data_IF_842005773993
#
_entry.id   IF_842005773993
#
_cell.length_a   1.000
_cell.length_b   1.000
_cell.length_c   1.000
_cell.angle_alpha   90.00
_cell.angle_beta   90.00
_cell.angle_gamma   90.00
#
_symmetry.space_group_name_H-M   'P 1'
#
loop_
_entity.id
_entity.type
_entity.pdbx_description
1 polymer ?
#
# COMPACT_ATOMS: atom_id res chain seq x y z
N UNK A 1 -6.28 -10.75 -16.90
CA UNK A 1 -4.64 -11.25 -16.48
C UNK A 1 -4.22 -9.70 -16.31
N UNK A 2 -3.60 -9.85 -14.60
CA UNK A 2 -3.33 -8.42 -13.90
C UNK A 2 -1.91 -8.47 -14.73
N UNK A 3 -1.40 -7.48 -15.20
CA UNK A 3 -0.02 -7.07 -15.13
C UNK A 3 0.49 -7.32 -14.43
N UNK A 4 1.80 -8.15 -13.83
CA UNK A 4 2.44 -8.52 -12.57
C UNK A 4 2.91 -6.92 -12.37
N UNK A 5 2.31 -6.11 -11.43
CA UNK A 5 2.43 -4.99 -10.60
C UNK A 5 3.95 -4.40 -9.62
N UNK A 6 4.60 -3.55 -10.31
CA UNK A 6 5.67 -3.25 -9.58
C UNK A 6 5.59 -3.80 -8.09
N UNK A 7 4.58 -4.19 -7.23
CA UNK A 7 4.14 -4.28 -5.90
C UNK A 7 4.09 -6.15 -5.95
N UNK A 8 3.86 -6.96 -6.78
CA UNK A 8 4.34 -8.39 -6.79
C UNK A 8 5.77 -8.75 -7.25
N UNK A 9 6.49 -7.70 -7.95
CA UNK A 9 8.04 -8.36 -7.96
C UNK A 9 8.93 -9.05 -6.13
N UNK A 10 9.69 -9.91 -6.38
CA UNK A 10 10.51 -9.75 -5.23
C UNK A 10 11.71 -9.34 -4.93
N UNK A 11 11.79 -8.75 -5.98
CA UNK A 11 12.56 -7.15 -5.47
C UNK A 11 12.05 -5.80 -5.41
N UNK A 12 11.10 -5.45 -4.88
CA UNK A 12 10.47 -4.53 -4.40
C UNK A 12 9.99 -4.67 -3.11
N UNK A 13 9.66 -6.26 -2.98
CA UNK A 13 9.95 -6.79 -1.35
C UNK A 13 10.62 -7.15 -0.69
N UNK A 14 11.72 -7.31 -1.49
CA UNK A 14 13.75 -7.23 -0.57
C UNK A 14 14.03 -5.85 -0.58
N UNK A 15 13.49 -4.85 0.95
CA UNK A 15 13.77 -3.89 0.86
C UNK A 15 15.41 -3.93 1.06
N UNK A 16 15.98 -5.17 1.86
CA UNK A 16 17.53 -4.69 2.48
C UNK A 16 17.99 -4.83 0.85
N UNK A 17 17.83 -4.39 -0.57
CA UNK A 17 18.41 -4.67 -1.46
C UNK A 17 18.27 -3.19 -1.91
N UNK A 18 17.14 -2.61 -1.61
CA UNK A 18 16.78 -1.36 -1.51
C UNK A 18 17.63 0.14 -0.92
N UNK A 19 17.65 -0.32 0.13
CA UNK A 19 18.38 0.15 1.32
C UNK A 19 19.48 0.56 1.47
N UNK A 20 20.20 -0.67 1.03
CA UNK A 20 21.50 -0.91 0.31
C UNK A 20 22.36 0.16 -0.97
N UNK A 21 21.70 0.32 -1.52
CA UNK A 21 21.93 0.42 -3.00
C UNK A 21 21.69 1.92 -3.24
N UNK A 22 20.58 2.43 -1.53
CA UNK A 22 20.32 3.99 -1.65
C UNK A 22 20.97 4.25 -0.46
N UNK A 23 22.00 5.42 -0.11
CA UNK A 23 22.38 6.11 0.59
C UNK A 23 20.85 6.88 1.87
N UNK A 24 20.43 6.44 2.10
CA UNK A 24 18.74 6.62 2.88
C UNK A 24 19.39 7.49 4.68
N UNK A 25 19.08 8.39 4.15
CA UNK A 25 19.62 9.06 5.63
C UNK A 25 18.19 9.16 6.73
N UNK A 26 18.37 8.83 7.90
CA UNK A 26 17.73 8.73 8.89
C UNK A 26 16.55 9.62 9.21
N UNK A 27 16.88 10.92 9.46
CA UNK A 27 16.40 12.22 8.95
C UNK A 27 15.27 12.82 7.88
N UNK A 28 16.06 11.55 6.68
CA UNK A 28 15.40 12.81 5.76
C UNK A 28 14.05 12.16 5.62
N UNK A 29 13.19 12.76 4.86
CA UNK A 29 12.03 12.34 3.80
C UNK A 29 11.76 12.01 2.63
N UNK A 30 11.21 10.79 2.63
CA UNK A 30 11.55 10.00 0.75
C UNK A 30 9.76 9.91 0.62
N UNK A 31 9.61 10.44 -0.77
CA UNK A 31 8.07 10.23 -1.13
C UNK A 31 8.91 8.87 -2.67
N UNK A 32 7.66 8.09 -2.61
CA UNK A 32 8.48 7.22 -3.73
C UNK A 32 6.75 7.36 -4.86
N UNK A 33 6.94 7.42 -6.20
CA UNK A 33 6.14 7.05 -7.20
C UNK A 33 6.84 6.34 -8.20
N UNK A 34 5.56 5.51 -8.55
CA UNK A 34 5.60 4.56 -9.53
C UNK A 34 4.78 5.05 -10.95
N UNK A 35 5.57 5.20 -11.85
CA UNK A 35 4.79 5.87 -13.31
C UNK A 35 5.14 4.56 -14.17
N UNK A 36 4.34 4.87 -15.63
CA UNK A 36 4.94 4.54 -16.83
C UNK A 36 6.52 4.34 -17.32
N UNK A 37 6.51 3.42 -17.83
CA UNK A 37 8.35 3.00 -18.25
C UNK A 37 8.70 4.14 -19.17
N UNK A 38 7.95 4.60 -19.54
CA UNK A 38 8.22 6.10 -20.91
C UNK A 38 9.42 6.96 -20.58
N UNK A 39 9.21 7.38 -19.10
CA UNK A 39 10.84 8.37 -18.09
C UNK A 39 9.36 9.49 -18.49
N UNK A 40 8.82 9.20 -18.44
CA UNK A 40 7.26 10.72 -18.81
C UNK A 40 7.22 11.59 -17.16
N UNK A 41 6.70 10.39 -16.30
CA UNK A 41 6.89 10.26 -14.55
C UNK A 41 8.02 11.00 -14.01
N UNK A 42 8.83 10.45 -14.97
CA UNK A 42 10.79 11.37 -14.08
C UNK A 42 10.95 12.68 -14.64
N UNK A 43 10.30 13.21 -15.64
CA UNK A 43 9.97 14.40 -16.09
C UNK A 43 9.09 15.16 -15.57
N UNK A 44 8.07 14.68 -15.33
CA UNK A 44 7.13 15.10 -14.11
C UNK A 44 7.64 15.87 -13.05
N UNK A 45 8.59 14.79 -12.32
CA UNK A 45 9.04 14.73 -11.07
C UNK A 45 10.39 15.68 -11.05
N UNK A 46 11.39 16.06 -12.09
CA UNK A 46 12.09 17.20 -12.09
C UNK A 46 11.63 18.46 -12.40
N UNK A 47 10.41 18.61 -13.51
CA UNK A 47 9.88 19.71 -13.75
C UNK A 47 8.79 20.25 -12.05
N UNK A 48 8.73 19.57 -11.39
CA UNK A 48 8.14 19.80 -10.06
C UNK A 48 8.95 20.23 -9.50
N UNK A 49 10.16 19.45 -9.24
CA UNK A 49 11.24 19.74 -8.23
C UNK A 49 11.64 21.29 -8.34
N UNK A 50 11.72 21.44 -9.94
CA UNK A 50 12.50 22.81 -10.32
C UNK A 50 12.09 24.36 -9.64
N UNK A 51 10.64 23.73 -9.91
CA UNK A 51 9.32 24.86 -8.83
C UNK A 51 9.13 25.02 -7.96
N UNK A 52 9.54 23.99 -7.11
CA UNK A 52 9.85 24.03 -5.61
C UNK A 52 11.44 25.05 -5.00
N UNK A 53 12.42 24.94 -6.09
CA UNK A 53 13.26 25.56 -5.57
C UNK A 53 14.50 24.51 -4.69
N UNK A 54 13.88 23.26 -4.32
CA UNK A 54 14.52 22.36 -3.67
C UNK A 54 15.51 21.50 -4.17
N UNK A 55 16.59 21.26 -3.37
CA UNK A 55 17.87 20.00 -4.26
C UNK A 55 17.57 18.78 -3.45
N UNK A 56 16.63 18.47 -4.41
CA UNK A 56 16.02 17.17 -3.91
C UNK A 56 16.55 16.05 -5.24
N UNK A 57 16.74 15.00 -4.31
CA UNK A 57 17.51 14.20 -5.48
C UNK A 57 16.55 13.15 -5.96
N UNK A 58 16.51 12.78 -6.95
CA UNK A 58 15.31 11.45 -7.61
C UNK A 58 16.32 10.38 -8.25
N UNK A 59 16.38 9.00 -7.09
CA UNK A 59 16.56 7.99 -7.21
C UNK A 59 15.47 6.80 -8.29
N UNK A 60 16.16 6.16 -9.00
CA UNK A 60 15.50 5.38 -9.48
C UNK A 60 15.40 3.78 -8.93
N UNK A 61 14.12 3.48 -8.09
CA UNK A 61 14.84 2.11 -7.20
C UNK A 61 14.62 1.28 -8.22
N UNK A 62 13.61 0.90 -9.02
CA UNK A 62 13.44 -0.27 -9.91
C UNK A 62 12.16 0.30 -11.20
N UNK A 63 12.20 -1.30 -11.70
CA UNK A 63 11.17 -1.02 -13.01
C UNK A 63 10.88 -2.42 -13.52
N UNK A 64 9.78 -3.12 -14.11
CA UNK A 64 9.27 -3.83 -14.46
C UNK A 64 9.14 -3.49 -16.25
N UNK A 65 8.68 -4.02 -17.20
CA UNK A 65 8.33 -3.81 -18.48
C UNK A 65 7.52 -2.66 -18.70
N UNK A 66 6.42 -2.26 -18.15
CA UNK A 66 5.56 -1.38 -17.99
C UNK A 66 5.59 0.15 -17.04
N UNK A 67 6.79 -0.41 -15.85
CA UNK A 67 6.39 0.78 -14.93
C UNK A 67 7.81 0.58 -14.36
N UNK A 68 7.97 1.88 -13.63
CA UNK A 68 9.59 2.48 -13.00
C UNK A 68 8.62 3.16 -11.68
N UNK A 69 9.91 2.33 -10.55
CA UNK A 69 9.75 2.89 -9.49
C UNK A 69 10.32 3.93 -8.77
N UNK A 70 10.32 5.38 -8.29
CA UNK A 70 11.60 6.50 -8.06
C UNK A 70 11.22 6.57 -6.91
N UNK A 71 12.39 7.02 -6.79
CA UNK A 71 12.54 7.63 -4.70
C UNK A 71 12.55 8.82 -5.08
N UNK A 72 12.16 10.02 -4.36
CA UNK A 72 12.78 11.36 -4.27
C UNK A 72 12.86 12.02 -2.56
N UNK A 73 14.31 11.88 -2.66
CA UNK A 73 14.75 12.58 -1.23
C UNK A 73 14.04 14.07 -1.06
N UNK A 74 13.91 14.06 0.04
CA UNK A 74 13.05 15.60 0.70
C UNK A 74 13.71 16.07 1.35
N UNK A 75 15.14 15.70 1.97
CA UNK A 75 16.04 16.27 2.89
C UNK A 75 15.23 16.24 4.30
N UNK A 76 15.21 17.03 5.30
CA UNK A 76 14.54 17.69 6.59
C UNK A 76 13.60 17.76 6.08
N UNK A 77 12.29 17.34 6.53
CA UNK A 77 10.82 17.94 6.36
C UNK A 77 10.08 17.33 7.73
N UNK A 78 9.00 18.81 8.45
CA UNK A 78 8.37 17.90 9.78
C UNK A 78 6.68 18.25 9.34
N UNK A 79 5.89 18.23 9.93
CA UNK A 79 4.70 18.07 10.28
C UNK A 79 4.08 18.13 8.99
N UNK A 80 3.26 19.19 8.70
CA UNK A 80 2.16 19.75 7.92
C UNK A 80 2.82 19.46 6.92
N UNK A 81 4.14 19.77 6.08
CA UNK A 81 4.79 19.94 5.45
C UNK A 81 4.85 17.94 4.32
N UNK A 82 4.57 17.42 5.44
CA UNK A 82 4.61 15.27 4.96
C UNK A 82 3.38 15.61 3.52
N UNK A 83 2.27 15.94 4.41
CA UNK A 83 0.79 15.91 3.84
C UNK A 83 0.62 16.85 2.67
N UNK A 84 1.49 18.12 2.83
CA UNK A 84 1.23 18.45 1.63
C UNK A 84 2.08 18.90 0.26
N UNK A 85 3.07 17.92 0.76
CA UNK A 85 4.36 17.29 -0.47
C UNK A 85 3.35 16.09 -0.90
N UNK A 86 3.44 14.90 -0.09
CA UNK A 86 2.74 14.20 -0.42
C UNK A 86 1.32 14.47 -1.34
N UNK A 87 0.45 15.55 -0.93
CA UNK A 87 -0.66 16.00 -2.04
C UNK A 87 -0.27 16.66 -3.70
N UNK A 88 1.09 17.35 -3.08
CA UNK A 88 1.37 17.95 -4.44
C UNK A 88 2.06 17.14 -5.85
N UNK A 89 2.72 16.16 -5.17
CA UNK A 89 3.33 15.12 -5.83
C UNK A 89 2.28 14.47 -6.27
N UNK A 90 1.29 13.80 -5.87
CA UNK A 90 0.44 13.03 -5.68
C UNK A 90 -0.70 13.57 -7.06
N UNK A 91 -0.57 15.29 -7.02
CA UNK A 91 -1.33 15.97 -7.99
C UNK A 91 -0.66 16.39 -9.72
N UNK A 92 0.44 16.64 -9.20
CA UNK A 92 1.38 17.16 -10.13
C UNK A 92 1.85 15.52 -11.59
N UNK A 93 1.75 14.60 -10.53
CA UNK A 93 2.08 13.36 -11.35
C UNK A 93 1.24 13.12 -12.19
N UNK A 94 -0.24 13.04 -11.41
CA UNK A 94 -1.63 12.78 -11.81
C UNK A 94 -1.84 14.07 -13.05
N UNK A 95 -1.66 15.14 -13.17
CA UNK A 95 -1.80 16.13 -13.82
C UNK A 95 -1.01 15.78 -15.16
N UNK A 96 0.46 15.24 -14.87
CA UNK A 96 1.27 14.72 -16.47
C UNK A 96 0.96 13.66 -17.23
N UNK A 97 -0.42 12.85 -16.20
CA UNK A 97 -0.83 11.67 -17.26
C UNK A 97 0.25 10.07 -17.18
N UNK A 98 1.76 10.43 -16.60
CA UNK A 98 2.66 9.68 -16.59
C UNK A 98 2.88 8.60 -15.37
N UNK A 99 2.18 9.16 -13.65
CA UNK A 99 2.04 8.58 -13.06
C UNK A 99 0.75 7.40 -12.30
N UNK A 100 1.16 6.46 -12.01
CA UNK A 100 -0.01 5.85 -11.65
C UNK A 100 0.16 5.31 -9.81
N UNK A 101 0.70 5.53 -9.50
CA UNK A 101 0.48 6.13 -8.06
C UNK A 101 1.82 7.06 -7.09
N UNK A 102 1.89 7.67 -6.02
CA UNK A 102 2.37 8.12 -5.43
C UNK A 102 2.09 7.57 -3.78
N UNK A 103 3.44 7.51 -3.11
CA UNK A 103 3.23 7.24 -1.63
C UNK A 103 2.92 8.16 -0.98
N UNK A 104 3.20 8.15 1.04
CA UNK A 104 3.27 9.20 1.12
C UNK A 104 4.93 9.92 1.66
N UNK A 105 4.99 10.89 2.20
CA UNK A 105 6.23 12.03 2.64
C UNK A 105 6.80 11.37 3.99
N UNK A 106 7.42 10.11 4.18
CA UNK A 106 7.53 9.83 5.33
C UNK A 106 9.78 9.63 6.02
N UNK A 107 9.67 9.67 6.63
CA UNK A 107 11.31 9.74 7.37
C UNK A 107 11.99 8.18 6.81
N UNK A 108 13.15 8.38 6.79
CA UNK A 108 14.19 7.25 6.82
C UNK A 108 14.04 5.93 5.67
N UNK A 109 14.46 4.86 6.53
CA UNK A 109 14.29 3.62 5.68
C UNK A 109 12.87 3.01 5.84
N UNK A 110 12.42 3.47 7.23
CA UNK A 110 10.75 2.66 7.13
C UNK A 110 9.83 3.58 6.17
N UNK A 111 9.99 4.77 6.37
CA UNK A 111 9.12 6.09 5.79
C UNK A 111 9.42 6.03 4.03
N UNK A 112 10.34 5.35 3.65
CA UNK A 112 10.94 5.05 2.58
C UNK A 112 9.84 3.66 1.90
N UNK A 113 9.94 2.80 3.21
CA UNK A 113 9.79 1.59 2.49
C UNK A 113 7.60 1.68 2.44
N UNK A 114 6.96 2.34 3.33
CA UNK A 114 6.06 2.30 3.38
C UNK A 114 5.66 3.25 2.13
N UNK A 115 6.00 4.27 1.95
CA UNK A 115 5.89 4.81 0.85
C UNK A 115 5.80 4.21 -0.59
N UNK A 116 6.98 3.28 -0.97
CA UNK A 116 6.93 2.35 -1.97
C UNK A 116 6.25 1.38 -1.83
N UNK A 117 5.30 1.09 -1.29
CA UNK A 117 4.36 -0.22 -1.11
C UNK A 117 3.21 0.55 -1.38
N UNK A 118 2.72 1.87 -0.42
CA UNK A 118 1.55 2.94 -0.98
C UNK A 118 1.94 2.95 -2.24
N UNK A 119 2.70 3.46 -3.27
CA UNK A 119 3.18 3.69 -4.37
C UNK A 119 2.25 2.67 -5.42
N UNK A 120 2.93 1.51 -4.70
CA UNK A 120 2.81 0.31 -5.73
C UNK A 120 1.47 0.08 -5.72
N UNK A 121 0.78 0.15 -4.98
CA UNK A 121 -0.71 -0.25 -4.62
C UNK A 121 -1.58 0.69 -5.18
N UNK A 122 -1.41 2.10 -5.09
CA UNK A 122 -2.18 2.88 -5.95
C UNK A 122 -2.09 2.73 -7.51
N UNK A 123 -0.77 2.29 -7.70
CA UNK A 123 -0.60 1.90 -9.36
C UNK A 123 -1.19 0.98 -9.85
N UNK A 124 -1.73 0.16 -8.60
CA UNK A 124 -2.58 -0.68 -9.56
C UNK A 124 -4.20 -0.20 -9.03
N UNK A 125 -4.59 0.53 -8.51
CA UNK A 125 -5.92 1.16 -8.54
C UNK A 125 -6.49 2.20 -10.08
N UNK A 126 -6.41 1.13 -10.80
CA UNK A 126 -7.00 2.26 -12.15
C UNK A 126 -7.94 2.86 -12.36
N UNK A 127 -8.70 3.30 -11.40
CA UNK A 127 -10.64 3.58 -11.37
C UNK A 127 -10.67 4.01 -10.44
N UNK A 128 -9.69 4.35 -9.26
CA UNK A 128 -11.35 5.00 -8.29
C UNK A 128 -9.77 5.81 -7.10
N UNK A 129 -9.38 7.02 -7.72
CA UNK A 129 -8.15 7.47 -7.29
C UNK A 129 -8.59 8.51 -5.96
N UNK A 130 -9.88 8.89 -5.80
CA UNK A 130 -10.52 9.63 -4.25
C UNK A 130 -10.94 8.52 -3.06
N UNK A 131 -11.25 7.20 -3.55
CA UNK A 131 -11.23 6.40 -2.49
C UNK A 131 -10.04 5.71 -1.89
N UNK A 132 -9.23 5.61 -3.12
CA UNK A 132 -7.64 4.87 -2.90
C UNK A 132 -7.22 5.65 -2.25
N UNK A 133 -6.88 7.22 -2.26
CA UNK A 133 -5.87 7.93 -1.04
C UNK A 133 -6.25 7.90 0.21
N UNK A 134 -7.64 7.58 0.35
CA UNK A 134 -8.14 7.86 1.78
C UNK A 134 -7.91 6.33 2.27
N UNK A 135 -7.89 5.28 1.90
CA UNK A 135 -6.96 4.14 1.87
C UNK A 135 -5.50 4.19 2.40
N UNK A 136 -5.18 4.65 1.72
CA UNK A 136 -3.25 4.89 1.70
C UNK A 136 -3.65 5.75 2.74
N UNK A 137 -3.84 6.77 3.57
CA UNK A 137 -4.02 7.85 4.30
C UNK A 137 -3.71 6.60 5.52
N UNK A 138 -4.83 5.79 5.39
CA UNK A 138 -5.10 5.29 6.75
C UNK A 138 -4.40 4.39 7.01
N UNK A 139 -3.79 4.08 5.99
CA UNK A 139 -2.81 2.44 6.35
C UNK A 139 -0.96 3.17 6.51
N UNK A 140 -1.06 4.53 5.85
CA UNK A 140 0.42 4.84 6.15
C UNK A 140 0.39 5.45 7.70
N UNK A 141 -0.91 5.96 8.08
CA UNK A 141 -0.69 6.73 9.44
C UNK A 141 -0.74 5.17 10.33
N UNK A 142 -1.20 3.72 10.26
CA UNK A 142 -1.34 3.00 11.14
C UNK A 142 0.01 2.40 10.80
N UNK A 143 0.87 2.15 9.80
CA UNK A 143 2.23 2.02 9.33
C UNK A 143 3.53 2.43 9.94
N UNK A 144 3.15 3.94 10.31
CA UNK A 144 3.99 4.63 11.26
C UNK A 144 4.30 3.93 12.60
N UNK A 145 3.37 3.40 13.15
CA UNK A 145 4.06 2.24 14.29
C UNK A 145 3.62 0.43 13.55
N UNK A 146 4.26 -0.05 13.09
CA UNK A 146 4.22 -1.51 12.39
C UNK A 146 4.13 -2.74 12.91
N UNK A 147 4.62 -2.36 14.58
CA UNK A 147 4.49 -3.60 15.60
C UNK A 147 2.85 -2.98 15.87
N UNK A 148 2.96 -2.04 15.96
CA UNK A 148 1.07 -2.15 16.34
C UNK A 148 0.33 -2.27 15.09
N UNK A 149 0.34 -2.00 14.07
CA UNK A 149 -0.48 -2.10 12.96
C UNK A 149 -0.67 -3.39 13.11
N UNK A 150 0.87 -4.18 13.03
CA UNK A 150 1.00 -6.04 13.03
C UNK A 150 -0.05 -6.53 14.40
N UNK A 151 -0.10 -5.88 15.35
CA UNK A 151 -0.45 -6.42 16.44
C UNK A 151 -2.11 -6.14 16.43
N UNK A 152 -2.69 -5.61 15.98
CA UNK A 152 -4.25 -4.72 15.53
C UNK A 152 -4.32 -6.06 14.10
N UNK A 153 -4.03 -6.16 13.29
CA UNK A 153 -4.44 -6.95 12.07
C UNK A 153 -4.49 -8.34 12.77
N UNK A 154 -3.59 -8.98 13.90
CA UNK A 154 -3.56 -10.37 14.37
C UNK A 154 -4.72 -10.04 15.24
N UNK A 155 -4.93 -9.23 16.14
CA UNK A 155 -6.06 -9.50 17.05
C UNK A 155 -7.15 -9.19 16.34
N UNK A 156 -7.64 -8.65 14.86
CA UNK A 156 -8.92 -8.45 14.24
C UNK A 156 -8.71 -9.80 13.30
N UNK A 157 -7.73 -10.14 12.32
CA UNK A 157 -8.13 -11.35 11.60
C UNK A 157 -7.49 -12.53 11.85
N UNK A 158 -7.05 -12.35 12.89
CA UNK A 158 -6.20 -13.91 13.24
C UNK A 158 -5.67 -14.97 12.66
N UNK A 159 -5.96 -16.28 12.34
CA UNK A 159 -5.45 -16.68 11.29
C UNK A 159 -5.49 -16.24 10.27
N UNK A 160 -6.42 -15.46 9.65
CA UNK A 160 -6.51 -14.84 8.23
C UNK A 160 -5.02 -13.95 8.23
N UNK A 161 -4.75 -13.48 9.04
CA UNK A 161 -3.75 -12.87 9.07
C UNK A 161 -2.43 -13.39 8.00
N UNK A 162 -2.12 -14.85 8.38
CA UNK A 162 -1.34 -15.55 7.56
C UNK A 162 -1.04 -15.45 6.75
N UNK A 163 0.57 -15.98 6.21
CA UNK A 163 0.75 -15.77 4.33
C UNK A 163 0.15 -17.09 3.77
N UNK A 164 -0.84 -17.96 3.88
CA UNK A 164 -1.36 -18.88 3.46
C UNK A 164 -2.40 -18.83 2.20
N UNK A 165 -2.30 -19.56 1.18
CA UNK A 165 -3.38 -19.32 -0.07
C UNK A 165 -4.90 -19.78 0.76
N UNK A 166 -4.76 -20.71 1.66
CA UNK A 166 -5.97 -20.22 2.40
C UNK A 166 -6.54 -19.17 3.08
N UNK A 167 -5.74 -18.72 4.07
CA UNK A 167 -5.54 -17.14 4.57
C UNK A 167 -6.33 -16.05 3.44
N UNK A 168 -5.68 -16.04 2.50
CA UNK A 168 -5.93 -15.19 1.39
C UNK A 168 -6.77 -14.82 0.42
N UNK A 169 -7.50 -16.83 0.58
CA UNK A 169 -9.09 -16.87 -0.09
C UNK A 169 -10.08 -16.48 0.94
N UNK A 170 -9.87 -16.54 2.20
CA UNK A 170 -10.68 -16.28 3.29
C UNK A 170 -10.79 -14.56 3.43
N UNK A 171 -9.54 -13.82 3.44
CA UNK A 171 -9.44 -12.25 3.70
C UNK A 171 -10.66 -11.69 2.19
N UNK A 172 -9.88 -12.71 0.84
CA UNK A 172 -10.98 -11.90 -0.43
C UNK A 172 -12.25 -12.17 -0.44
N UNK A 173 -13.01 -13.72 -0.10
CA UNK A 173 -14.38 -13.61 0.61
C UNK A 173 -14.90 -12.53 1.79
N UNK A 174 -14.26 -12.17 2.94
CA UNK A 174 -14.48 -11.43 3.61
C UNK A 174 -14.31 -10.29 2.86
N UNK A 175 -13.26 -9.50 2.37
CA UNK A 175 -13.32 -7.99 1.55
C UNK A 175 -14.74 -8.09 0.54
N UNK A 176 -14.99 -9.31 -0.04
CA UNK A 176 -15.96 -8.88 -1.23
C UNK A 176 -17.55 -9.07 -0.43
N UNK A 177 -17.85 -9.49 0.97
CA UNK A 177 -18.73 -9.62 1.94
C UNK A 177 -19.09 -8.18 2.22
N UNK A 178 -17.75 -7.51 2.77
CA UNK A 178 -17.92 -5.87 3.44
C UNK A 178 -18.61 -5.12 2.43
N UNK A 179 -17.45 -5.12 0.99
CA UNK A 179 -17.94 -4.43 0.48
C UNK A 179 -18.71 -4.42 -0.45
N UNK A 180 -19.90 -5.75 -0.37
CA UNK A 180 -20.85 -6.02 -0.63
C UNK A 180 -22.37 -5.60 0.12
N UNK A 181 -22.29 -4.91 1.26
CA UNK A 181 -22.63 -4.37 2.11
C UNK A 181 -23.44 -5.86 2.83
N UNK A 182 -23.29 -6.80 2.84
CA UNK A 182 -23.17 -7.84 3.26
C UNK A 182 -24.48 -9.14 2.19
N UNK A 183 -24.51 -8.57 1.46
CA UNK A 183 -25.09 -9.40 -0.11
C UNK A 183 -24.27 -10.73 -0.55
N UNK A 184 -24.82 -11.86 -0.09
CA UNK A 184 -24.43 -13.26 -0.17
C UNK A 184 -24.30 -13.22 -1.76
N UNK A 185 -25.62 -12.83 -2.17
CA UNK A 185 -25.77 -13.17 -3.74
C UNK A 185 -24.49 -12.29 -4.49
N UNK A 186 -24.63 -11.33 -4.15
CA UNK A 186 -23.45 -9.92 -4.86
C UNK A 186 -21.75 -10.67 -4.57
N UNK A 187 -21.67 -10.89 -3.53
CA UNK A 187 -20.36 -12.01 -3.78
C UNK A 187 -20.08 -13.19 -4.51
N UNK A 188 -21.29 -13.65 -4.44
CA UNK A 188 -21.32 -15.06 -5.32
C UNK A 188 -21.13 -14.98 -6.78
N UNK A 189 -22.02 -13.54 -7.66
CA UNK A 189 -21.94 -13.09 -8.60
C UNK A 189 -20.01 -12.70 -8.80
N UNK A 190 -19.66 -12.04 -8.03
CA UNK A 190 -18.40 -11.14 -8.20
C UNK A 190 -17.58 -12.70 -8.22
N UNK A 191 -17.59 -13.70 -7.32
CA UNK A 191 -16.39 -14.95 -7.51
C UNK A 191 -16.53 -15.71 -8.03
N UNK A 192 -17.70 -15.55 -8.97
CA UNK A 192 -18.49 -16.48 -9.79
C UNK A 192 -18.43 -18.08 -9.27
N UNK A 193 -18.76 -18.66 -7.92
CA UNK A 193 -19.15 -19.14 -7.28
C UNK A 193 -20.69 -19.42 -7.14
N UNK A 194 -21.15 -20.52 -6.65
CA UNK A 194 -22.87 -20.55 -6.01
C UNK A 194 -23.03 -20.15 -4.20
N UNK A 195 -24.02 -19.61 -4.51
CA UNK A 195 -24.46 -18.92 -3.04
C UNK A 195 -24.39 -19.62 -1.54
N UNK A 196 -24.84 -21.21 -2.01
CA UNK A 196 -24.04 -22.03 -0.85
C UNK A 196 -22.36 -22.30 -0.51
N UNK A 197 -21.77 -21.58 -1.59
CA UNK A 197 -19.88 -21.77 -0.97
C UNK A 197 -19.40 -20.55 -0.63
N UNK A 198 -20.41 -19.30 -0.79
CA UNK A 198 -20.21 -18.40 -0.10
C UNK A 198 -20.70 -18.38 1.68
N UNK A 199 -21.97 -19.19 1.52
CA UNK A 199 -22.51 -19.37 2.95
C UNK A 199 -21.91 -20.15 3.78
N UNK A 200 -21.02 -20.94 3.05
CA UNK A 200 -19.90 -22.23 3.57
C UNK A 200 -18.90 -21.38 4.19
N UNK A 201 -18.36 -21.01 3.01
CA UNK A 201 -17.06 -19.99 3.53
C UNK A 201 -16.75 -18.70 4.68
N UNK A 202 -17.75 -18.21 4.72
CA UNK A 202 -18.41 -17.47 5.83
C UNK A 202 -18.60 -18.04 6.91
N UNK A 203 -19.32 -19.25 7.23
CA UNK A 203 -19.61 -19.90 8.04
C UNK A 203 -18.13 -20.30 8.78
N UNK A 204 -17.46 -20.94 7.95
CA UNK A 204 -15.84 -21.48 8.52
C UNK A 204 -15.28 -20.37 8.68
N UNK A 205 -14.87 -18.91 8.04
CA UNK A 205 -14.31 -17.94 8.62
C UNK A 205 -14.85 -17.14 9.94
N UNK A 206 -16.42 -17.06 9.92
CA UNK A 206 -16.73 -16.86 11.31
C UNK A 206 -16.11 -17.28 12.15
N UNK A 207 -16.16 -18.23 12.55
CA UNK A 207 -15.68 -19.50 13.30
C UNK A 207 -14.00 -19.22 14.02
N UNK A 208 -12.95 -18.61 12.92
CA UNK A 208 -11.78 -18.34 13.10
C UNK A 208 -11.71 -16.86 13.34
N UNK A 209 -12.10 -16.05 13.35
CA UNK A 209 -12.55 -14.79 13.45
C UNK A 209 -11.75 -14.53 14.64
N UNK A 210 -11.36 -13.77 15.58
CA UNK A 210 -11.13 -13.35 16.89
C UNK A 210 -12.22 -12.64 17.24
N UNK A 211 -12.87 -11.58 16.46
CA UNK A 211 -13.91 -10.42 16.49
C UNK A 211 -15.21 -11.51 15.60
N UNK A 212 -16.38 -10.74 16.44
CA UNK A 212 -17.55 -11.19 15.89
C UNK A 212 -17.66 -9.83 14.59
N UNK A 213 -18.43 -11.01 13.09
CA UNK A 213 -18.72 -10.14 12.04
C UNK A 213 -19.74 -9.40 12.21
N UNK A 214 -20.10 -8.92 13.01
CA UNK A 214 -21.44 -8.06 13.41
C UNK A 214 -20.55 -7.14 14.68
N UNK A 215 -20.63 -6.00 14.56
CA UNK A 215 -20.25 -5.14 15.40
C UNK A 215 -18.79 -4.36 15.33
N UNK A 216 -18.00 -5.41 14.44
CA UNK A 216 -16.36 -5.14 14.38
C UNK A 216 -16.28 -4.87 12.80
N UNK A 217 -17.02 -3.94 12.12
CA UNK A 217 -16.79 -3.94 10.58
C UNK A 217 -16.15 -3.22 9.98
N UNK A 218 -15.72 -1.99 10.97
CA UNK A 218 -14.86 -0.95 10.87
C UNK A 218 -13.48 -1.39 11.02
N UNK A 219 -13.10 -2.05 12.42
CA UNK A 219 -11.66 -2.80 12.07
C UNK A 219 -11.86 -3.92 11.13
N UNK A 220 -12.26 -4.88 11.15
CA UNK A 220 -12.64 -5.85 9.83
C UNK A 220 -11.70 -5.13 8.32
N UNK A 221 -12.36 -4.31 7.85
CA UNK A 221 -12.73 -3.21 6.90
C UNK A 221 -10.99 -2.88 7.10
N UNK A 222 -10.56 -2.15 8.03
CA UNK A 222 -9.43 -1.85 8.52
C UNK A 222 -8.19 -2.45 8.38
N UNK A 223 -7.88 -3.85 8.57
CA UNK A 223 -7.31 -5.11 8.82
C UNK A 223 -6.89 -5.24 7.74
N UNK A 224 -8.39 -5.95 6.97
CA UNK A 224 -7.87 -5.77 5.63
C UNK A 224 -7.08 -5.02 4.30
N UNK A 225 -7.34 -3.87 4.25
CA UNK A 225 -6.97 -2.46 4.18
C UNK A 225 -5.47 -2.50 4.20
N UNK A 226 -5.03 -2.60 5.63
CA UNK A 226 -3.37 -2.86 5.76
C UNK A 226 -2.96 -3.74 5.06
N UNK A 227 -3.12 -5.06 5.33
CA UNK A 227 -3.04 -6.07 4.20
C UNK A 227 -3.12 -6.21 2.94
N UNK A 228 -3.71 -5.60 2.39
CA UNK A 228 -4.02 -5.57 0.63
C UNK A 228 -3.33 -4.54 0.31
N UNK A 229 -2.94 -3.23 1.22
CA UNK A 229 -1.92 -2.18 0.82
C UNK A 229 -0.57 -2.41 1.32
N UNK A 230 0.11 -3.44 2.43
CA UNK A 230 1.44 -3.71 2.45
C UNK A 230 1.74 -5.13 2.06
N UNK A 231 0.84 -6.01 2.39
CA UNK A 231 0.89 -7.34 2.00
C UNK A 231 1.18 -8.32 3.43
N UNK A 232 1.03 -9.38 3.53
CA UNK A 232 1.51 -10.24 4.63
C UNK A 232 3.10 -9.92 5.46
N UNK A 233 3.88 -10.28 4.50
CA UNK A 233 5.42 -10.24 4.27
C UNK A 233 5.96 -8.77 5.03
N UNK A 234 5.36 -8.02 4.44
CA UNK A 234 5.91 -6.77 4.61
C UNK A 234 5.47 -6.28 5.48
N UNK A 235 4.27 -6.21 6.20
CA UNK A 235 3.97 -5.84 7.98
C UNK A 235 4.72 -6.64 8.85
N UNK A 236 5.08 -8.14 8.43
CA UNK A 236 5.97 -8.86 9.71
C UNK A 236 7.31 -8.10 9.53
N UNK A 237 7.74 -7.63 8.56
CA UNK A 237 9.57 -7.52 8.33
C UNK A 237 9.35 -5.90 8.86
N UNK A 238 8.50 -5.05 8.94
CA UNK A 238 8.14 -3.74 9.21
C UNK A 238 8.22 -3.72 10.84
N UNK A 239 7.57 -4.98 11.41
CA UNK A 239 7.46 -4.94 12.92
C UNK A 239 8.70 -5.23 13.87
N UNK A 240 9.09 -6.39 12.53
CA UNK A 240 10.84 -6.69 13.20
C UNK A 240 11.65 -5.79 13.16
N UNK A 241 12.15 -5.40 12.44
CA UNK A 241 12.86 -4.00 12.27
C UNK A 241 12.42 -2.96 12.64
N UNK A 242 12.24 -2.68 13.94
CA UNK A 242 11.84 -1.00 14.75
C UNK A 242 12.34 0.54 13.83
N UNK A 243 11.66 1.32 13.97
CA UNK A 243 12.22 2.87 13.32
C UNK A 243 13.67 2.60 14.26
N UNK A 244 14.75 3.21 13.42
CA UNK A 244 16.23 3.47 13.80
C UNK A 244 16.05 4.80 14.27
#
# INVERSE_FOLDING_TARGET
>A
MVAATLCQSEWLRSLSAICRAFAVHPDHHYIAVVGDRSGACEDVLRSWLSRQGEEAHICRLGATASQTALAIDLGRTSGDAETRLWGDVARSVSAGGAALGAGPALPGHQGLRISVLVAGWLAGQAATRADSWRIAALVSSLAQDPARARSFVHAVLGPLAEDSAAASQDRQTLAAYLTAGRSLRHVAEQQHVHRNTVVYRLHRLTERLPVPLDGAEVDLVCALRVMEVLGVGALDELASHPPC
#
